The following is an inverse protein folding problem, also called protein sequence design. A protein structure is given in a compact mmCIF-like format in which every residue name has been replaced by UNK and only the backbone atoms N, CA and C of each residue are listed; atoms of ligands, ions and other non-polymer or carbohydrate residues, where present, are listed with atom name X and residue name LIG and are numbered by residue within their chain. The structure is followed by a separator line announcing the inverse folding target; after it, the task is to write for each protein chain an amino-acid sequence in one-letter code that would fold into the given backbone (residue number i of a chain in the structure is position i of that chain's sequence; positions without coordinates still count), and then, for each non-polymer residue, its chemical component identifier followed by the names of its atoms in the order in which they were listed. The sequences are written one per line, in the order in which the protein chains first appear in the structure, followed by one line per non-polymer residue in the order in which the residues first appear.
data_IF_335353989058
#
_entry.id   IF_335353989058
#
_cell.length_a   1.000
_cell.length_b   1.000
_cell.length_c   1.000
_cell.angle_alpha   90.00
_cell.angle_beta   90.00
_cell.angle_gamma   90.00
#
_symmetry.space_group_name_H-M   'P 1'
#
loop_
_entity.id
_entity.type
_entity.pdbx_description
1 polymer ?
#
# COMPACT_ATOMS: atom_id res chain seq x y z
N UNK A 1 5.25 -20.32 18.40
CA UNK A 1 4.60 -18.76 17.53
C UNK A 1 4.68 -19.51 16.46
N UNK A 2 3.35 -19.22 15.53
CA UNK A 2 3.13 -18.80 14.20
C UNK A 2 3.16 -18.19 13.88
N UNK A 3 4.15 -18.30 12.36
CA UNK A 3 4.44 -16.91 11.45
C UNK A 3 2.95 -17.26 10.69
N UNK A 4 2.46 -16.22 10.09
CA UNK A 4 1.43 -16.34 9.30
C UNK A 4 1.67 -15.92 8.13
N UNK A 5 2.97 -15.28 7.38
CA UNK A 5 3.83 -15.23 6.52
C UNK A 5 3.18 -13.60 6.11
N UNK A 6 2.58 -13.07 7.19
CA UNK A 6 2.56 -11.48 6.15
C UNK A 6 3.52 -10.94 6.83
N UNK A 7 3.70 -9.93 5.87
CA UNK A 7 5.08 -8.82 6.54
C UNK A 7 4.38 -8.12 6.91
N UNK A 8 5.16 -7.42 8.13
CA UNK A 8 5.09 -6.40 9.10
C UNK A 8 5.22 -5.03 9.17
N UNK A 9 4.64 -4.36 10.14
CA UNK A 9 5.25 -2.75 9.95
C UNK A 9 5.28 -1.98 10.82
N UNK A 10 5.52 -0.80 10.92
CA UNK A 10 5.16 -0.19 12.32
C UNK A 10 4.56 0.99 11.68
N UNK A 11 4.24 1.80 13.18
CA UNK A 11 3.87 3.17 12.81
C UNK A 11 4.99 4.28 12.11
N UNK A 12 4.67 5.08 11.18
CA UNK A 12 5.81 5.93 10.56
C UNK A 12 6.64 4.91 9.56
N UNK A 13 6.14 3.93 9.30
CA UNK A 13 6.60 3.20 8.16
C UNK A 13 6.43 3.89 6.64
N UNK A 14 6.96 3.56 5.81
CA UNK A 14 6.59 3.81 4.56
C UNK A 14 6.74 2.51 3.55
N UNK A 15 6.02 2.01 2.75
CA UNK A 15 5.65 1.01 2.32
C UNK A 15 5.79 1.36 0.80
N UNK A 16 6.63 0.50 -0.30
CA UNK A 16 6.66 0.66 -1.51
C UNK A 16 6.15 -0.82 -2.61
N UNK A 17 4.95 -0.66 -3.31
CA UNK A 17 4.34 -1.76 -3.73
C UNK A 17 4.63 -1.14 -5.17
N UNK A 18 4.86 -2.03 -6.08
CA UNK A 18 4.88 -2.00 -7.91
C UNK A 18 2.82 -2.68 -7.69
N UNK A 19 2.64 -1.98 -8.48
CA UNK A 19 1.06 -2.40 -9.45
C UNK A 19 1.48 -2.37 -10.76
N UNK A 20 1.18 -3.65 -11.20
CA UNK A 20 1.30 -3.74 -12.45
C UNK A 20 -0.39 -3.64 -13.69
N UNK A 21 -0.30 -3.21 -14.31
CA UNK A 21 -1.49 -2.42 -15.13
C UNK A 21 -1.27 -3.59 -16.47
N UNK A 22 -2.19 -4.19 -16.54
CA UNK A 22 -1.88 -5.46 -17.47
C UNK A 22 -2.31 -5.26 -19.19
N UNK A 23 -3.61 -4.27 -19.00
CA UNK A 23 -4.87 -3.79 -19.89
C UNK A 23 -5.04 -2.68 -19.46
N UNK A 24 -4.82 -1.98 -20.56
CA UNK A 24 -4.90 -0.19 -20.58
C UNK A 24 -5.27 0.19 -21.85
N UNK A 25 -5.20 -0.60 -22.98
CA UNK A 25 -5.66 -0.11 -24.42
C UNK A 25 -5.02 0.95 -24.89
N UNK A 26 -5.90 2.01 -25.40
CA UNK A 26 -5.63 3.17 -25.67
C UNK A 26 -5.28 4.41 -24.75
N UNK A 27 -5.69 3.82 -23.35
CA UNK A 27 -5.53 5.00 -22.25
C UNK A 27 -4.32 4.97 -21.54
N UNK A 28 -4.01 6.30 -21.10
CA UNK A 28 -3.01 6.87 -20.32
C UNK A 28 -3.19 6.94 -19.08
N UNK A 29 -2.86 5.84 -18.15
CA UNK A 29 -3.05 5.93 -16.57
C UNK A 29 -1.92 6.87 -15.75
N UNK A 30 -2.54 7.75 -15.75
CA UNK A 30 -1.86 8.91 -14.59
C UNK A 30 -2.06 8.72 -13.05
N UNK A 31 -2.33 8.16 -12.79
CA UNK A 31 -2.18 7.94 -11.28
C UNK A 31 -3.08 6.56 -10.76
N UNK A 32 -2.53 5.97 -9.66
CA UNK A 32 -3.23 4.63 -9.81
C UNK A 32 -3.18 4.05 -7.98
N UNK A 33 -3.87 3.53 -7.46
CA UNK A 33 -4.07 3.52 -5.77
C UNK A 33 -4.89 2.34 -5.77
N UNK A 34 -4.22 1.56 -4.27
CA UNK A 34 -4.99 0.47 -3.88
C UNK A 34 -5.51 1.17 -2.05
N UNK A 35 -6.16 0.71 -1.53
CA UNK A 35 -6.92 0.84 -0.54
C UNK A 35 -7.16 -0.38 0.60
N UNK A 36 -6.20 -0.25 1.55
CA UNK A 36 -6.98 -1.41 2.62
C UNK A 36 -7.32 -1.00 3.34
N UNK A 37 -8.07 -2.17 3.95
CA UNK A 37 -9.32 -1.62 5.08
C UNK A 37 -8.56 -3.06 6.00
N UNK A 38 -8.51 -2.12 7.29
CA UNK A 38 -8.77 -3.27 8.83
C UNK A 38 -9.58 -4.53 8.60
N UNK A 39 -9.29 -5.33 8.97
CA UNK A 39 -10.08 -6.84 8.70
C UNK A 39 -10.98 -6.41 10.19
N UNK A 40 -10.29 -5.73 11.22
CA UNK A 40 -11.49 -5.84 12.40
C UNK A 40 -12.67 -4.19 12.22
N UNK A 41 -12.17 -3.63 11.63
CA UNK A 41 -12.69 -1.99 12.06
C UNK A 41 -12.47 -1.50 10.82
N UNK A 42 -13.91 -1.33 10.04
CA UNK A 42 -14.32 -1.64 8.65
C UNK A 42 -14.20 0.21 8.60
N UNK A 43 -13.94 1.18 9.49
CA UNK A 43 -13.63 2.71 9.02
C UNK A 43 -12.38 2.57 8.88
N UNK A 44 -11.50 2.33 9.15
CA UNK A 44 -10.64 2.38 9.32
C UNK A 44 -9.33 1.33 8.06
N UNK A 45 -9.02 2.95 7.02
CA UNK A 45 -8.31 2.59 5.83
C UNK A 45 -7.02 3.00 6.10
N UNK A 46 -5.81 2.27 4.93
CA UNK A 46 -4.84 2.89 4.54
C UNK A 46 -4.47 3.16 2.91
N UNK A 47 -4.20 3.85 2.15
CA UNK A 47 -4.31 4.42 0.70
C UNK A 47 -2.76 4.40 0.30
N UNK A 48 -2.38 3.36 -1.05
CA UNK A 48 -1.12 3.62 -1.09
C UNK A 48 -1.69 4.17 -2.51
N UNK A 49 -0.95 4.89 -2.82
CA UNK A 49 -0.67 5.58 -4.57
C UNK A 49 0.19 5.79 -5.30
N UNK A 50 0.13 6.29 -6.65
CA UNK A 50 1.71 6.39 -7.31
C UNK A 50 1.31 6.71 -8.59
N UNK A 51 1.92 6.97 -9.40
CA UNK A 51 1.91 7.31 -10.62
C UNK A 51 2.88 5.81 -11.95
N UNK A 52 2.37 5.51 -12.81
CA UNK A 52 2.82 5.06 -13.39
C UNK A 52 4.58 5.67 -14.26
N UNK A 53 5.61 4.51 -14.32
CA UNK A 53 6.64 4.99 -14.75
C UNK A 53 6.68 3.79 -15.92
N UNK A 54 7.47 5.16 -17.12
CA UNK A 54 7.99 4.64 -17.90
C UNK A 54 9.60 3.61 -17.86
N UNK A 55 8.88 2.37 -18.32
CA UNK A 55 10.42 1.28 -17.86
C UNK A 55 10.45 0.92 -19.56
N UNK A 56 11.28 1.12 -20.06
CA UNK A 56 11.42 0.82 -21.77
C UNK A 56 10.40 0.90 -22.40
N UNK A 57 9.98 2.00 -22.41
CA UNK A 57 9.51 2.96 -23.23
C UNK A 57 7.61 2.34 -23.15
N UNK A 58 7.39 1.71 -21.81
CA UNK A 58 5.92 1.66 -21.95
C UNK A 58 5.93 1.78 -20.34
N UNK A 59 4.32 2.27 -20.29
CA UNK A 59 4.01 2.96 -18.84
C UNK A 59 3.07 1.90 -18.24
N UNK A 60 3.92 0.72 -18.05
CA UNK A 60 2.84 -0.59 -17.08
C UNK A 60 2.55 -0.49 -15.84
N UNK A 61 3.80 -0.12 -14.92
CA UNK A 61 3.79 -0.35 -13.53
C UNK A 61 4.16 1.12 -12.89
N UNK A 62 3.11 0.95 -11.78
CA UNK A 62 2.80 2.46 -10.71
C UNK A 62 3.52 1.51 -9.39
N UNK A 63 4.26 2.48 -9.29
CA UNK A 63 5.21 2.71 -7.76
C UNK A 63 4.40 3.48 -7.05
N UNK A 64 3.76 2.44 -5.97
CA UNK A 64 2.73 3.10 -5.12
C UNK A 64 3.52 3.44 -3.89
N UNK A 65 2.99 4.31 -2.88
CA UNK A 65 3.61 4.78 -1.54
C UNK A 65 2.25 4.47 -0.81
N UNK A 66 2.38 3.55 0.46
CA UNK A 66 2.20 3.32 1.06
C UNK A 66 2.77 4.10 2.66
N UNK A 67 1.95 5.40 3.33
CA UNK A 67 2.62 6.05 4.35
C UNK A 67 1.53 5.10 5.47
N UNK A 68 2.58 4.43 6.71
CA UNK A 68 1.78 3.85 7.51
C UNK A 68 1.79 5.27 8.55
N UNK A 69 0.48 5.54 8.94
CA UNK A 69 0.48 6.91 10.27
C UNK A 69 0.97 6.38 11.39
N UNK A 70 1.86 7.34 11.77
CA UNK A 70 2.66 7.59 13.11
C UNK A 70 1.38 6.87 14.52
N UNK A 71 -0.15 7.04 14.04
CA UNK A 71 -0.95 6.51 15.32
C UNK A 71 -1.79 5.46 14.59
N UNK A 72 -1.00 4.62 14.02
CA UNK A 72 -1.68 3.67 12.60
C UNK A 72 -2.78 2.70 13.72
N UNK A 73 -3.48 1.98 13.61
CA UNK A 73 -4.34 1.15 14.16
C UNK A 73 -3.75 -0.12 14.37
N UNK A 74 -2.84 -0.81 15.03
CA UNK A 74 -2.47 -2.13 14.80
C UNK A 74 -3.21 -3.19 14.46
N UNK A 75 -2.62 -3.88 13.74
CA UNK A 75 -3.37 -5.36 13.26
C UNK A 75 -3.36 -5.19 11.93
N UNK A 76 -4.65 -6.77 11.34
CA UNK A 76 -4.36 -6.94 9.84
C UNK A 76 -5.30 -6.28 8.59
N UNK A 77 -4.69 -5.99 7.82
CA UNK A 77 -4.93 -5.06 6.61
C UNK A 77 -5.34 -5.98 5.12
N UNK A 78 -5.93 -5.92 4.82
CA UNK A 78 -6.16 -6.34 3.77
C UNK A 78 -6.76 -5.56 2.41
N UNK A 79 -6.27 -5.81 0.90
CA UNK A 79 -6.95 -5.00 -0.25
C UNK A 79 -8.79 -5.19 -0.31
N UNK A 80 -9.07 -3.75 0.31
CA UNK A 80 -10.67 -3.47 -0.01
C UNK A 80 -11.33 -2.95 -1.42
N UNK A 81 -10.11 -2.07 -2.25
CA UNK A 81 -10.53 -1.68 -3.10
C UNK A 81 -9.31 -1.23 -3.94
N UNK A 82 -9.26 -1.35 -5.16
CA UNK A 82 -8.15 -0.15 -6.43
C UNK A 82 -8.98 0.49 -6.88
N UNK A 83 -7.73 1.87 -7.84
CA UNK A 83 -8.98 3.01 -9.01
C UNK A 83 -7.22 3.19 -9.84
N UNK A 84 -7.85 3.58 -10.73
CA UNK A 84 -7.07 4.28 -12.30
C UNK A 84 -7.35 5.44 -12.06
N UNK A 85 -7.04 6.23 -12.88
CA UNK A 85 -7.02 7.50 -13.22
C UNK A 85 -6.46 7.70 -14.42
N UNK A 86 -7.51 8.30 -15.54
CA UNK A 86 -6.41 8.37 -16.82
C UNK A 86 -6.67 10.04 -16.92
N UNK A 87 -5.33 10.17 -17.92
CA UNK A 87 -5.41 11.54 -18.15
C UNK A 87 -6.05 12.37 -18.91
N UNK A 88 -7.20 11.61 -19.26
CA UNK A 88 -8.55 12.30 -19.84
C UNK A 88 -9.25 12.85 -18.61
N UNK A 89 -8.82 12.53 -17.19
CA UNK A 89 -10.06 12.37 -15.63
C UNK A 89 -11.13 11.60 -15.99
N UNK A 90 -10.51 10.50 -16.46
CA UNK A 90 -11.42 9.17 -15.90
C UNK A 90 -11.11 8.47 -14.98
N UNK A 91 -12.17 8.50 -14.24
CA UNK A 91 -11.38 6.68 -13.02
C UNK A 91 -12.11 5.55 -12.94
N UNK A 92 -11.53 4.62 -12.95
CA UNK A 92 -12.41 3.58 -13.27
C UNK A 92 -12.09 3.23 -11.48
N UNK A 93 -13.13 2.40 -10.62
CA UNK A 93 -13.04 1.96 -9.80
C UNK A 93 -13.00 0.32 -9.28
N UNK A 94 -12.34 -0.17 -8.41
CA UNK A 94 -12.64 -1.66 -8.73
C UNK A 94 -12.75 -2.46 -7.41
N UNK A 95 -13.68 -2.75 -7.05
CA UNK A 95 -14.13 -3.10 -5.53
C UNK A 95 -14.63 -5.03 -5.46
N UNK A 96 -14.99 -5.60 -4.59
CA UNK A 96 -15.45 -7.01 -4.77
C UNK A 96 -14.45 -7.84 -5.58
N UNK A 97 -15.48 -8.51 -6.32
CA UNK A 97 -14.83 -9.64 -6.97
C UNK A 97 -14.13 -9.31 -8.47
N UNK A 98 -14.67 -8.03 -8.64
CA UNK A 98 -13.42 -6.95 -10.02
C UNK A 98 -12.16 -6.64 -9.23
N UNK A 99 -11.40 -6.86 -7.70
CA UNK A 99 -10.16 -7.21 -7.78
C UNK A 99 -10.27 -8.53 -8.38
N UNK A 100 -9.08 -8.18 -8.95
CA UNK A 100 -8.10 -9.85 -9.01
C UNK A 100 -8.02 -10.50 -7.79
N UNK A 101 -8.07 -12.23 -7.76
CA UNK A 101 -8.15 -12.68 -6.70
C UNK A 101 -6.59 -12.77 -5.93
N UNK A 102 -5.98 -12.80 -6.71
CA UNK A 102 -4.45 -12.61 -6.08
C UNK A 102 -3.91 -11.27 -5.48
N UNK A 103 -4.77 -9.91 -6.20
CA UNK A 103 -4.82 -9.06 -5.33
C UNK A 103 -6.00 -8.78 -3.93
N UNK A 104 -6.55 -9.56 -3.78
CA UNK A 104 -7.51 -9.61 -2.89
C UNK A 104 -6.90 -10.56 -1.46
N UNK A 105 -5.64 -11.32 -2.07
CA UNK A 105 -5.15 -11.63 -0.97
C UNK A 105 -4.05 -11.43 -0.16
N UNK A 106 -3.61 -9.99 -0.73
CA UNK A 106 -2.53 -9.28 -0.41
C UNK A 106 -3.02 -8.78 1.24
N UNK A 107 -2.11 -8.85 2.29
CA UNK A 107 -2.44 -8.54 3.39
C UNK A 107 -1.30 -8.05 4.29
N UNK A 108 -0.96 -7.40 5.36
CA UNK A 108 0.36 -6.90 6.02
C UNK A 108 -0.55 -6.60 7.20
N UNK A 109 0.57 -6.66 8.70
CA UNK A 109 -0.19 -6.43 9.37
C UNK A 109 1.07 -5.13 10.00
N UNK A 110 0.07 -4.11 10.79
CA UNK A 110 0.74 -3.32 11.44
C UNK A 110 0.76 -3.73 12.84
N UNK A 111 2.49 -3.35 13.32
CA UNK A 111 2.62 -3.76 14.82
C UNK A 111 2.36 -2.47 15.66
N UNK A 112 1.99 -2.81 17.26
CA UNK A 112 1.96 -1.86 17.83
C UNK A 112 3.64 -1.22 17.93
N UNK A 113 4.05 -0.20 18.37
CA UNK A 113 4.69 0.63 18.53
C UNK A 113 5.21 -0.13 20.32
N UNK A 114 6.52 -0.38 20.08
CA UNK A 114 7.26 -0.74 21.50
C UNK A 114 6.94 0.24 22.72
N UNK A 115 6.61 -0.37 23.95
CA UNK A 115 6.44 0.35 25.21
C UNK A 115 7.71 0.92 25.28
N UNK A 116 9.24 -0.18 25.20
CA UNK A 116 10.14 0.09 25.90
C UNK A 116 10.72 1.33 25.16
N UNK A 117 11.10 2.30 26.73
CA UNK A 117 12.06 3.77 25.74
C UNK A 117 13.45 3.23 25.43
N UNK A 118 13.84 3.62 24.23
CA UNK A 118 14.92 3.69 23.78
C UNK A 118 16.26 3.89 24.64
N UNK A 119 16.87 3.06 24.85
CA UNK A 119 18.38 3.64 25.15
C UNK A 119 19.31 4.53 23.86
N UNK A 120 20.20 5.29 24.42
CA UNK A 120 20.72 6.44 23.97
C UNK A 120 22.22 6.02 24.04
N UNK A 121 23.32 6.39 23.43
CA UNK A 121 24.74 6.50 23.63
C UNK A 121 25.02 7.62 22.29
N UNK A 122 25.39 8.56 23.09
CA UNK A 122 26.38 9.63 22.22
C UNK A 122 28.31 9.16 22.72
N UNK A 123 28.86 9.57 21.34
CA UNK A 123 30.10 9.86 21.44
C UNK A 123 30.55 10.72 20.13
N UNK A 124 31.39 11.21 20.55
CA UNK A 124 32.28 12.32 19.88
C UNK A 124 33.67 12.02 19.63
N UNK A 125 33.96 12.53 18.70
CA UNK A 125 35.43 12.32 18.25
C UNK A 125 36.28 13.59 18.18
N UNK A 126 37.23 13.67 18.73
CA UNK A 126 38.05 15.26 18.65
C UNK A 126 38.96 15.13 17.28
#
# INVERSE_FOLDING_TARGET
MIDHGYLRFLPGDQVRLNLEIIKFARMHVREAGVVFRHVEHDQTELSASGSPEVIGGQSNVARLTLPIPAVATPGLYRVNRMWVETYGGRRYDYEGEEVPEHVRALAFEVDEEPDAKPQLSLSYHL
#
